data_IF_688865087291
#
_entry.id   IF_688865087291
#
_cell.length_a   1.000
_cell.length_b   1.000
_cell.length_c   1.000
_cell.angle_alpha   90.00
_cell.angle_beta   90.00
_cell.angle_gamma   90.00
#
_symmetry.space_group_name_H-M   'P 1'
#
loop_
_entity.id
_entity.type
_entity.pdbx_description
1 polymer ?
#
# COMPACT_ATOMS: atom_id res chain seq x y z
N UNK A 1 19.19 -19.78 27.85
CA UNK A 1 17.63 -18.88 27.22
C UNK A 1 17.21 -18.95 25.91
N UNK A 2 15.90 -19.63 25.83
CA UNK A 2 15.45 -20.11 24.81
C UNK A 2 15.25 -18.76 23.61
N UNK A 3 15.03 -18.63 22.91
CA UNK A 3 14.28 -17.26 21.77
C UNK A 3 13.21 -17.82 21.68
N UNK A 4 12.37 -17.34 22.19
CA UNK A 4 10.52 -17.19 21.91
C UNK A 4 10.84 -16.54 20.08
N UNK A 5 10.32 -17.43 19.59
CA UNK A 5 10.17 -17.25 18.23
C UNK A 5 8.80 -16.33 18.12
N UNK A 6 8.91 -15.49 18.44
CA UNK A 6 7.04 -14.53 18.31
C UNK A 6 7.06 -14.05 16.57
N UNK A 7 5.84 -14.72 16.05
CA UNK A 7 6.10 -14.69 14.74
C UNK A 7 5.55 -13.34 14.42
N UNK A 8 6.46 -13.23 13.02
CA UNK A 8 6.58 -11.54 12.25
C UNK A 8 4.63 -11.07 12.46
N UNK A 9 3.88 -10.27 12.22
CA UNK A 9 2.93 -10.01 12.07
C UNK A 9 2.63 -9.64 10.87
N UNK A 10 2.88 -10.45 9.65
CA UNK A 10 2.21 -10.71 8.68
C UNK A 10 0.89 -11.25 9.52
N UNK A 11 -0.07 -11.29 8.24
CA UNK A 11 -1.34 -11.59 7.53
C UNK A 11 -1.13 -13.38 7.81
N UNK A 12 -1.36 -14.15 9.07
CA UNK A 12 -1.43 -15.02 9.16
C UNK A 12 -2.83 -15.71 8.93
N UNK A 13 -2.55 -16.06 7.57
CA UNK A 13 -4.30 -16.63 6.73
C UNK A 13 -4.01 -18.34 6.97
N UNK A 14 -4.27 -18.69 8.12
CA UNK A 14 -4.23 -20.05 8.39
C UNK A 14 -5.17 -21.18 8.17
N UNK A 15 -5.34 -21.53 6.66
CA UNK A 15 -5.86 -22.73 6.16
C UNK A 15 -5.92 -23.88 6.66
N UNK A 16 -7.44 -24.49 7.49
CA UNK A 16 -7.26 -25.23 8.21
C UNK A 16 -8.10 -26.01 7.35
N UNK A 17 -8.70 -25.97 6.10
CA UNK A 17 -9.35 -26.79 4.90
C UNK A 17 -8.23 -27.30 3.75
N UNK A 18 -8.73 -27.73 2.62
CA UNK A 18 -8.37 -28.19 1.69
C UNK A 18 -7.47 -27.01 0.60
N UNK A 19 -5.96 -26.75 0.90
CA UNK A 19 -5.28 -25.95 -0.40
C UNK A 19 -5.65 -25.79 -1.43
N UNK A 20 -5.42 -27.03 -2.13
CA UNK A 20 -6.11 -26.77 -3.48
C UNK A 20 -7.38 -25.71 -3.85
N UNK A 21 -8.37 -26.08 -2.67
CA UNK A 21 -9.48 -25.58 -3.02
C UNK A 21 -9.55 -23.66 -3.08
N UNK A 22 -8.68 -23.42 -1.89
CA UNK A 22 -8.08 -22.41 -1.32
C UNK A 22 -7.03 -21.50 -2.46
N UNK A 23 -6.15 -22.47 -2.94
CA UNK A 23 -5.56 -21.94 -4.08
C UNK A 23 -6.51 -21.52 -5.46
N UNK A 24 -7.27 -22.64 -5.82
CA UNK A 24 -8.10 -22.36 -6.63
C UNK A 24 -9.21 -21.34 -6.57
N UNK A 25 -9.68 -21.21 -5.41
CA UNK A 25 -10.78 -19.93 -5.26
C UNK A 25 -9.75 -18.47 -4.79
N UNK A 26 -8.57 -18.52 -4.55
CA UNK A 26 -8.06 -17.29 -4.29
C UNK A 26 -7.61 -16.61 -6.08
N UNK A 27 -7.05 -17.80 -6.59
CA UNK A 27 -6.79 -17.27 -8.31
C UNK A 27 -8.18 -17.17 -8.75
N UNK A 28 -9.14 -17.86 -8.86
CA UNK A 28 -10.35 -17.40 -9.28
C UNK A 28 -11.12 -16.02 -8.80
N UNK A 29 -11.11 -15.65 -7.60
CA UNK A 29 -10.90 -14.29 -7.14
C UNK A 29 -9.80 -13.17 -8.06
N UNK A 30 -8.55 -13.23 -7.85
CA UNK A 30 -8.08 -12.31 -8.44
C UNK A 30 -8.55 -12.55 -10.03
N UNK A 31 -8.49 -13.53 -10.61
CA UNK A 31 -9.35 -13.53 -12.08
C UNK A 31 -10.68 -12.45 -12.06
N UNK A 32 -11.35 -12.91 -11.52
CA UNK A 32 -13.11 -12.20 -11.42
C UNK A 32 -12.91 -10.89 -11.33
N UNK A 33 -11.57 -10.19 -10.20
CA UNK A 33 -11.82 -9.31 -9.96
C UNK A 33 -11.00 -8.51 -11.40
N UNK A 34 -10.04 -9.00 -11.91
CA UNK A 34 -9.38 -8.73 -12.85
C UNK A 34 -10.27 -8.17 -14.27
N UNK A 35 -11.12 -9.22 -14.11
CA UNK A 35 -11.99 -9.63 -15.65
C UNK A 35 -13.05 -8.38 -15.31
N UNK A 36 -13.54 -7.88 -14.10
CA UNK A 36 -14.64 -7.12 -13.73
C UNK A 36 -14.01 -5.53 -14.41
N UNK A 37 -12.64 -5.44 -13.74
CA UNK A 37 -12.30 -4.27 -14.43
C UNK A 37 -12.06 -4.14 -15.66
N UNK A 38 -11.73 -5.11 -16.55
CA UNK A 38 -11.56 -5.39 -18.03
C UNK A 38 -12.85 -4.85 -18.68
N UNK A 39 -13.62 -5.70 -18.04
CA UNK A 39 -15.32 -5.29 -17.97
C UNK A 39 -15.66 -4.09 -18.80
N UNK A 40 -15.63 -3.87 -16.96
CA UNK A 40 -16.24 -2.24 -17.41
C UNK A 40 -15.23 -1.34 -18.36
N UNK A 41 -14.08 -1.51 -18.87
CA UNK A 41 -13.32 -0.49 -19.86
C UNK A 41 -14.31 -0.89 -20.65
N UNK A 42 -14.63 -2.10 -21.43
CA UNK A 42 -15.50 -2.35 -22.40
C UNK A 42 -16.72 -2.17 -22.86
N UNK A 43 -17.70 -1.97 -21.90
CA UNK A 43 -18.90 -2.07 -21.19
C UNK A 43 -18.78 -0.27 -21.60
N UNK A 44 -18.14 0.61 -21.11
CA UNK A 44 -17.78 2.39 -21.70
C UNK A 44 -17.57 2.30 -22.67
N UNK A 45 -16.30 1.47 -23.84
CA UNK A 45 -16.22 2.12 -24.98
C UNK A 45 -17.24 1.13 -25.63
N UNK A 46 -18.36 0.23 -24.97
CA UNK A 46 -19.65 0.22 -26.11
C UNK A 46 -20.58 0.83 -26.19
N UNK A 47 -20.82 1.06 -24.85
CA UNK A 47 -22.08 2.49 -24.49
C UNK A 47 -21.39 3.82 -25.48
N UNK A 48 -20.09 4.25 -25.59
CA UNK A 48 -19.49 5.44 -26.39
C UNK A 48 -19.55 4.83 -27.53
N UNK A 49 -19.41 4.20 -28.26
CA UNK A 49 -19.38 3.89 -29.79
C UNK A 49 -20.63 3.86 -30.10
N UNK A 50 -21.86 3.04 -29.15
CA UNK A 50 -23.25 3.72 -29.92
C UNK A 50 -23.96 4.84 -29.67
N UNK A 51 -23.60 5.77 -28.91
CA UNK A 51 -23.57 7.25 -28.77
C UNK A 51 -23.11 7.83 -29.69
N UNK A 52 -21.50 7.62 -30.43
CA UNK A 52 -21.50 8.22 -31.91
C UNK A 52 -22.23 7.56 -32.75
N UNK A 53 -22.24 6.17 -32.88
CA UNK A 53 -23.20 5.51 -34.38
C UNK A 53 -24.42 6.22 -34.23
N UNK A 54 -25.20 6.55 -33.02
CA UNK A 54 -26.74 7.23 -33.25
C UNK A 54 -26.76 8.61 -33.20
N UNK A 55 -25.31 9.31 -33.95
CA UNK A 55 -25.44 11.14 -34.16
C UNK A 55 -26.32 11.75 -32.78
N UNK A 56 -26.43 11.38 -31.55
CA UNK A 56 -27.48 11.47 -30.33
C UNK A 56 -25.35 12.51 -29.83
N UNK A 57 -25.37 13.57 -30.23
CA UNK A 57 -23.94 14.33 -29.24
C UNK A 57 -24.66 15.16 -28.19
N UNK A 58 -25.87 14.34 -27.92
CA UNK A 58 -26.12 15.13 -26.11
C UNK A 58 -25.44 14.34 -25.40
N UNK A 59 -24.62 15.30 -24.83
CA UNK A 59 -24.01 15.33 -23.61
C UNK A 59 -25.11 14.85 -22.36
N UNK A 60 -25.56 13.68 -21.90
CA UNK A 60 -25.96 13.94 -20.86
C UNK A 60 -26.08 13.97 -19.70
N UNK A 61 -25.73 15.64 -19.53
CA UNK A 61 -25.59 16.17 -18.70
C UNK A 61 -27.25 15.63 -18.02
N UNK A 62 -27.86 15.10 -17.93
CA UNK A 62 -28.96 14.62 -17.26
C UNK A 62 -28.75 14.03 -15.48
N UNK A 63 -29.25 14.69 -15.15
CA UNK A 63 -28.77 15.37 -13.38
C UNK A 63 -28.73 13.24 -12.73
N UNK A 64 -29.21 12.44 -13.42
CA UNK A 64 -29.06 10.75 -12.55
C UNK A 64 -27.54 10.08 -12.98
N UNK A 65 -27.01 10.61 -13.82
CA UNK A 65 -25.61 10.05 -13.81
C UNK A 65 -24.35 9.99 -13.02
N UNK A 66 -24.37 11.35 -12.16
CA UNK A 66 -23.10 11.43 -11.18
C UNK A 66 -22.89 10.15 -10.02
N UNK A 67 -24.53 9.94 -9.33
CA UNK A 67 -24.46 8.86 -8.58
C UNK A 67 -23.24 7.45 -9.03
N UNK A 68 -24.48 7.05 -10.38
CA UNK A 68 -23.83 5.89 -10.91
C UNK A 68 -22.41 6.00 -11.52
N UNK A 69 -21.94 6.57 -11.69
CA UNK A 69 -20.34 7.12 -12.31
C UNK A 69 -19.33 6.77 -11.36
N UNK A 70 -19.88 7.60 -10.07
CA UNK A 70 -19.36 6.89 -8.90
C UNK A 70 -19.22 5.93 -8.32
N UNK A 71 -20.32 5.36 -8.18
CA UNK A 71 -20.34 3.66 -8.14
C UNK A 71 -19.64 3.13 -9.10
N UNK A 72 -18.95 3.50 -10.94
CA UNK A 72 -18.61 2.43 -11.41
C UNK A 72 -17.30 2.24 -11.35
N UNK A 73 -16.61 3.93 -11.01
CA UNK A 73 -15.36 4.45 -10.50
C UNK A 73 -15.26 3.43 -9.12
N UNK A 74 -15.89 3.29 -8.27
CA UNK A 74 -15.27 2.93 -7.16
C UNK A 74 -15.07 1.36 -7.42
N UNK A 75 -16.55 0.89 -8.09
CA UNK A 75 -16.35 -0.64 -8.29
C UNK A 75 -14.78 -1.07 -8.93
N UNK A 76 -14.61 -0.60 -10.19
CA UNK A 76 -13.05 -0.50 -10.42
C UNK A 76 -12.45 -0.55 -10.29
N UNK A 77 -12.03 0.17 -8.87
CA UNK A 77 -10.90 0.61 -7.81
C UNK A 77 -10.99 -0.76 -7.08
N UNK A 78 -12.27 -0.52 -6.31
CA UNK A 78 -12.73 -2.10 -5.33
C UNK A 78 -11.56 -3.79 -5.65
N UNK A 79 -11.95 -3.70 -7.27
CA UNK A 79 -11.80 -4.77 -7.79
C UNK A 79 -10.04 -4.70 -8.46
N UNK A 80 -9.52 -4.04 -8.21
CA UNK A 80 -7.89 -3.52 -8.51
C UNK A 80 -7.19 -4.04 -7.14
N UNK A 81 -7.79 -3.22 -6.06
CA UNK A 81 -7.28 -3.20 -4.68
C UNK A 81 -7.55 -5.11 -4.41
N UNK A 82 -9.04 -5.51 -4.52
CA UNK A 82 -9.32 -6.93 -4.40
C UNK A 82 -8.73 -7.85 -4.82
N UNK A 83 -7.98 -7.44 -6.29
CA UNK A 83 -7.35 -8.47 -7.15
C UNK A 83 -5.91 -8.22 -6.06
N UNK A 84 -5.23 -7.21 -5.97
CA UNK A 84 -4.15 -7.08 -5.46
C UNK A 84 -3.61 -8.00 -3.79
N UNK A 85 -5.07 -7.49 -3.30
CA UNK A 85 -4.98 -8.60 -1.87
C UNK A 85 -5.40 -9.80 -1.90
N UNK A 86 -6.08 -10.27 -2.89
CA UNK A 86 -5.94 -12.04 -3.24
C UNK A 86 -4.88 -12.32 -3.69
N UNK A 87 -4.22 -11.64 -4.57
CA UNK A 87 -2.92 -12.25 -4.98
C UNK A 87 -1.82 -11.92 -3.45
N UNK A 88 -1.94 -10.80 -2.85
CA UNK A 88 -0.89 -11.33 -2.01
C UNK A 88 -1.08 -12.69 -0.79
N UNK A 89 -2.50 -12.93 -0.44
CA UNK A 89 -3.19 -13.77 -0.10
C UNK A 89 -2.57 -14.92 -1.19
N UNK A 90 -2.91 -15.23 -1.86
CA UNK A 90 -2.49 -16.68 -2.62
C UNK A 90 -1.48 -16.79 -2.70
N UNK A 91 -0.33 -15.79 -2.77
CA UNK A 91 1.11 -16.14 -2.57
C UNK A 91 1.55 -16.16 -1.81
N UNK A 92 1.41 -15.74 -0.03
CA UNK A 92 1.22 -16.25 0.91
C UNK A 92 1.05 -17.51 1.37
N UNK A 93 -0.38 -18.71 0.49
CA UNK A 93 -0.59 -19.60 0.50
C UNK A 93 0.45 -20.76 0.48
N UNK A 94 1.78 -20.22 -0.59
CA UNK A 94 2.71 -21.32 -1.03
C UNK A 94 3.60 -21.29 -0.17
N UNK A 95 4.16 -19.99 0.17
CA UNK A 95 5.16 -19.97 1.21
C UNK A 95 5.26 -21.21 2.57
N UNK A 96 3.91 -21.19 2.89
CA UNK A 96 3.77 -22.41 3.79
C UNK A 96 3.88 -23.88 3.66
N UNK A 97 3.92 -24.05 2.00
CA UNK A 97 4.21 -25.22 1.55
C UNK A 97 5.89 -25.40 1.84
N UNK A 98 6.51 -24.40 1.45
CA UNK A 98 7.82 -24.59 1.60
C UNK A 98 8.19 -24.56 3.14
N UNK A 99 7.78 -24.21 4.07
CA UNK A 99 8.46 -24.34 5.70
C UNK A 99 7.69 -25.64 5.87
N UNK A 100 6.31 -26.30 5.82
CA UNK A 100 6.59 -27.47 5.93
C UNK A 100 6.83 -28.67 5.86
N UNK A 101 7.27 -28.50 4.25
CA UNK A 101 7.96 -29.55 3.96
C UNK A 101 9.58 -29.38 3.85
N UNK A 102 10.27 -28.32 4.44
CA UNK A 102 11.70 -27.86 4.63
C UNK A 102 11.74 -28.21 6.40
N UNK A 103 11.03 -28.64 7.50
CA UNK A 103 10.38 -28.96 8.37
C UNK A 103 10.56 -30.72 8.43
N UNK A 104 9.83 -31.09 7.37
CA UNK A 104 9.74 -32.32 6.88
C UNK A 104 10.80 -32.87 6.76
N UNK A 105 11.65 -32.51 5.57
CA UNK A 105 13.32 -32.78 5.17
C UNK A 105 14.35 -33.05 6.39
N UNK A 106 14.17 -31.63 7.07
CA UNK A 106 15.30 -31.60 8.26
C UNK A 106 14.94 -32.57 9.62
N UNK A 107 13.83 -32.92 9.71
CA UNK A 107 13.51 -34.31 10.46
C UNK A 107 13.77 -35.92 9.91
N UNK A 108 14.35 -36.04 8.92
CA UNK A 108 14.55 -37.31 8.39
C UNK A 108 15.34 -37.38 8.54
N UNK A 109 16.37 -38.09 9.80
CA UNK A 109 17.33 -38.81 9.83
C UNK A 109 17.17 -40.18 9.25
N UNK A 110 17.83 -40.35 8.52
CA UNK A 110 18.07 -41.54 7.98
C UNK A 110 19.03 -42.27 8.56
N UNK A 111 18.34 -43.37 9.20
CA UNK A 111 18.96 -44.32 9.91
C UNK A 111 19.39 -45.71 9.08
N UNK A 112 20.51 -45.54 8.38
CA UNK A 112 21.20 -46.44 7.14
C UNK A 112 21.80 -47.48 8.26
N UNK A 113 20.48 -48.67 8.90
CA UNK A 113 21.41 -50.22 8.95
C UNK A 113 22.09 -51.28 8.14
N UNK A 114 22.81 -50.63 7.70
CA UNK A 114 23.74 -51.73 7.05
C UNK A 114 25.19 -51.20 7.39
N UNK A 115 26.19 -52.46 8.05
CA UNK A 115 27.22 -52.54 8.86
C UNK A 115 27.34 -51.88 10.40
N UNK A 116 27.50 -53.23 11.40
CA UNK A 116 28.59 -53.75 11.58
C UNK A 116 28.35 -54.91 12.79
N UNK A 117 28.67 -56.28 12.44
CA UNK A 117 28.81 -57.09 13.51
C UNK A 117 29.80 -56.82 15.15
N UNK A 118 29.22 -57.64 15.75
CA UNK A 118 29.38 -57.81 16.91
C UNK A 118 30.76 -57.32 17.25
N UNK A 119 30.67 -57.19 19.04
CA UNK A 119 31.80 -56.89 19.85
C UNK A 119 31.29 -56.99 21.30
N UNK A 120 31.64 -57.82 22.23
CA UNK A 120 31.14 -57.77 23.63
C UNK A 120 31.75 -56.98 24.15
N UNK A 121 31.80 -56.25 25.39
CA UNK A 121 32.62 -55.83 26.85
C UNK A 121 32.34 -54.68 27.12
N UNK A 122 31.88 -54.48 28.96
CA UNK A 122 31.21 -53.74 29.49
C UNK A 122 32.36 -52.63 30.25
N UNK A 123 31.63 -51.26 30.76
CA UNK A 123 31.54 -50.96 32.04
C UNK A 123 30.29 -49.43 32.29
N UNK A 124 29.97 -49.80 33.59
CA UNK A 124 29.99 -48.66 34.75
C UNK A 124 29.34 -46.72 34.52
N UNK A 125 28.47 -46.88 35.33
CA UNK A 125 28.02 -46.05 36.10
C UNK A 125 26.67 -45.10 35.92
N UNK A 126 26.07 -44.67 36.28
CA UNK A 126 25.31 -43.80 37.37
C UNK A 126 23.56 -43.69 36.68
N UNK A 127 22.58 -43.23 38.08
CA UNK A 127 21.31 -43.84 37.96
C UNK A 127 20.20 -42.50 37.26
N UNK A 128 19.15 -43.35 36.51
CA UNK A 128 18.11 -42.54 36.34
C UNK A 128 17.52 -41.98 36.47
N UNK A 129 16.98 -40.61 35.86
CA UNK A 129 16.04 -40.04 36.39
C UNK A 129 15.19 -39.72 34.86
N UNK A 130 13.67 -40.58 35.60
CA UNK A 130 12.74 -40.11 34.22
C UNK A 130 11.36 -40.55 35.02
N UNK A 131 10.77 -40.08 35.11
CA UNK A 131 9.15 -39.78 34.12
C UNK A 131 8.18 -38.39 35.57
N UNK A 132 7.58 -37.58 34.15
CA UNK A 132 6.52 -36.47 34.73
C UNK A 132 5.26 -37.07 35.33
N UNK A 133 4.74 -36.20 36.03
CA UNK A 133 3.67 -35.63 35.13
C UNK A 133 3.23 -34.18 35.86
N UNK A 134 2.76 -33.12 35.08
CA UNK A 134 1.63 -32.30 34.86
C UNK A 134 1.59 -30.68 35.24
N UNK A 135 1.10 -29.67 34.12
CA UNK A 135 0.78 -28.68 34.12
C UNK A 135 -0.37 -28.36 32.93
N UNK A 136 -1.23 -27.71 33.98
CA UNK A 136 -3.02 -27.62 33.42
C UNK A 136 -2.99 -26.22 32.80
N UNK A 137 -3.27 -26.01 31.24
CA UNK A 137 -3.90 -24.78 30.90
C UNK A 137 -5.21 -24.54 31.51
N UNK A 138 -4.79 -23.14 32.67
CA UNK A 138 -5.91 -22.51 32.76
C UNK A 138 -5.57 -20.92 32.42
N UNK A 139 -6.97 -20.87 31.39
CA UNK A 139 -7.44 -19.46 31.32
C UNK A 139 -8.43 -18.38 32.66
N UNK A 140 -7.21 -18.06 33.44
CA UNK A 140 -7.60 -16.66 34.17
C UNK A 140 -6.17 -16.36 35.07
N UNK A 141 -5.84 -15.16 34.89
CA UNK A 141 -4.29 -14.50 35.25
C UNK A 141 -4.81 -14.05 37.11
N UNK A 142 -4.36 -14.51 37.87
CA UNK A 142 -4.12 -14.41 39.30
C UNK A 142 -4.21 -12.94 39.54
N UNK A 143 -4.91 -12.07 40.17
CA UNK A 143 -4.74 -10.48 40.65
C UNK A 143 -3.84 -10.38 41.53
N UNK A 144 -2.84 -10.85 41.74
CA UNK A 144 -1.44 -10.70 43.22
C UNK A 144 -0.58 -10.25 42.94
N UNK A 145 -0.15 -10.60 41.25
CA UNK A 145 1.38 -10.22 40.70
C UNK A 145 1.57 -8.66 40.31
N UNK A 146 0.23 -7.80 40.72
CA UNK A 146 0.37 -6.16 40.30
C UNK A 146 1.26 -5.29 40.93
N UNK A 147 2.30 -5.93 41.79
CA UNK A 147 2.79 -4.80 42.90
C UNK A 147 4.40 -4.90 42.58
N UNK A 148 5.25 -5.27 42.15
CA UNK A 148 6.44 -5.84 41.67
C UNK A 148 7.31 -5.64 40.15
N UNK A 149 6.09 -5.07 39.49
CA UNK A 149 6.93 -4.74 38.08
C UNK A 149 6.24 -3.41 37.64
N UNK A 150 6.49 -2.26 38.73
CA UNK A 150 6.39 -1.21 38.34
C UNK A 150 7.97 -0.34 37.92
N UNK A 151 8.33 -1.55 36.31
CA UNK A 151 8.90 -0.58 35.09
C UNK A 151 8.28 1.00 34.99
N UNK A 152 8.58 1.99 35.29
CA UNK A 152 8.08 2.78 35.03
C UNK A 152 8.60 3.08 33.46
N UNK A 153 7.75 2.28 32.37
CA UNK A 153 7.82 2.60 31.03
C UNK A 153 7.62 4.11 30.82
N UNK A 154 8.53 4.68 30.89
CA UNK A 154 8.13 6.56 30.60
C UNK A 154 7.03 6.51 29.38
N UNK A 155 5.99 6.20 29.64
CA UNK A 155 5.07 6.57 27.92
C UNK A 155 5.43 8.16 28.18
N UNK A 156 6.70 8.71 27.89
CA UNK A 156 6.72 10.04 27.54
C UNK A 156 5.70 10.71 26.52
N UNK A 157 4.59 11.42 26.53
CA UNK A 157 3.48 11.37 25.57
C UNK A 157 4.37 11.97 24.96
N UNK A 158 4.60 11.04 23.55
CA UNK A 158 5.24 11.39 21.57
C UNK A 158 4.40 12.34 21.31
N UNK A 159 5.05 13.75 21.52
CA UNK A 159 4.45 15.00 20.41
C UNK A 159 3.76 14.37 19.10
N UNK A 160 2.44 14.05 19.21
CA UNK A 160 2.38 13.70 17.94
C UNK A 160 1.99 14.73 16.98
N UNK A 161 2.90 15.32 16.71
CA UNK A 161 2.73 16.35 15.42
C UNK A 161 2.64 15.75 13.99
N UNK A 162 3.33 14.62 14.13
CA UNK A 162 2.90 13.73 12.02
C UNK A 162 1.54 13.86 12.33
N UNK A 163 0.98 13.53 13.44
CA UNK A 163 -1.00 12.94 12.99
C UNK A 163 -1.49 14.29 13.00
N UNK A 164 -1.25 15.61 13.84
CA UNK A 164 -1.92 16.74 13.64
C UNK A 164 -1.66 17.64 12.50
N UNK A 165 -0.48 17.62 11.78
CA UNK A 165 -0.44 18.35 10.38
C UNK A 165 -0.58 17.19 9.48
N UNK A 166 -1.01 15.86 9.90
CA UNK A 166 -1.70 14.90 8.56
C UNK A 166 -3.17 15.15 8.55
N UNK A 167 -3.73 14.95 9.98
CA UNK A 167 -4.85 15.59 10.11
C UNK A 167 -5.54 16.96 8.99
N UNK A 168 -4.76 17.95 9.89
CA UNK A 168 -4.91 19.18 9.46
C UNK A 168 -4.66 19.52 7.65
N UNK A 169 -3.98 18.49 7.03
CA UNK A 169 -3.52 18.38 5.87
C UNK A 169 -5.13 17.86 5.12
N UNK A 170 -5.53 16.82 5.81
CA UNK A 170 -7.15 16.26 5.23
C UNK A 170 -8.02 16.99 5.69
N UNK A 171 -7.94 17.22 6.58
CA UNK A 171 -9.43 18.20 6.79
C UNK A 171 -9.23 19.51 5.68
N UNK A 172 -8.21 19.82 5.30
CA UNK A 172 -7.84 21.12 4.33
C UNK A 172 -8.63 20.37 2.89
N UNK A 173 -7.97 19.38 2.80
CA UNK A 173 -8.39 18.46 1.33
C UNK A 173 -9.97 18.46 1.50
N UNK A 174 -10.59 18.03 2.23
CA UNK A 174 -11.64 17.50 2.29
C UNK A 174 -12.75 19.18 2.15
N UNK A 175 -12.25 20.09 2.97
CA UNK A 175 -12.60 21.66 2.70
C UNK A 175 -12.62 21.82 1.36
N UNK A 176 -11.60 21.68 0.67
CA UNK A 176 -11.46 21.85 -0.81
C UNK A 176 -12.39 21.52 -1.38
N UNK A 177 -12.22 20.25 -1.60
CA UNK A 177 -13.20 19.44 -1.82
C UNK A 177 -14.76 19.80 -2.04
N UNK A 178 -15.65 20.30 -0.66
CA UNK A 178 -16.64 20.70 -0.91
C UNK A 178 -16.78 21.86 -1.41
N UNK A 179 -15.97 22.73 -1.28
CA UNK A 179 -15.77 23.99 -1.68
C UNK A 179 -15.97 24.02 -3.75
N UNK A 180 -15.43 22.94 -4.28
CA UNK A 180 -14.83 22.19 -5.54
C UNK A 180 -16.27 22.15 -5.87
N UNK A 181 -17.09 20.93 -5.34
CA UNK A 181 -18.75 20.44 -6.00
C UNK A 181 -19.84 21.15 -5.58
N UNK A 182 -19.21 22.66 -4.35
CA UNK A 182 -20.37 23.94 -4.35
C UNK A 182 -20.08 24.92 -5.68
N UNK A 183 -19.05 24.68 -6.12
CA UNK A 183 -19.02 25.44 -7.41
C UNK A 183 -19.44 25.27 -8.70
N UNK A 184 -19.56 23.62 -8.73
CA UNK A 184 -19.86 22.70 -9.58
C UNK A 184 -20.96 22.78 -9.36
N UNK A 185 -22.24 22.56 -8.51
CA UNK A 185 -23.75 22.66 -7.84
C UNK A 185 -23.64 24.31 -8.85
N UNK A 186 -23.17 25.43 -8.59
CA UNK A 186 -23.52 26.55 -9.10
C UNK A 186 -22.91 26.97 -10.45
N UNK A 187 -22.76 25.59 -11.06
CA UNK A 187 -22.37 25.79 -12.77
C UNK A 187 -20.83 26.57 -13.11
N UNK A 188 -20.27 26.93 -11.98
CA UNK A 188 -19.40 27.71 -11.93
C UNK A 188 -18.16 26.75 -12.69
N UNK A 189 -18.22 26.10 -13.81
CA UNK A 189 -16.90 25.02 -14.29
C UNK A 189 -15.49 25.22 -13.96
N UNK A 190 -15.41 26.86 -14.42
CA UNK A 190 -13.72 27.18 -14.44
C UNK A 190 -13.71 27.92 -13.18
N UNK A 191 -14.12 28.26 -12.41
CA UNK A 191 -13.62 28.32 -10.79
C UNK A 191 -13.75 27.34 -10.18
N UNK A 192 -14.70 26.41 -10.31
CA UNK A 192 -14.56 24.65 -9.47
C UNK A 192 -12.86 24.18 -10.16
N UNK A 193 -12.63 23.84 -11.37
CA UNK A 193 -11.43 23.79 -12.13
C UNK A 193 -10.32 24.45 -11.80
N UNK A 194 -9.80 25.55 -11.11
CA UNK A 194 -9.17 26.35 -11.32
C UNK A 194 -9.04 26.33 -9.42
N UNK A 195 -9.94 25.93 -8.85
CA UNK A 195 -9.58 25.66 -7.37
C UNK A 195 -9.41 24.23 -6.98
N UNK A 196 -10.10 23.46 -8.24
CA UNK A 196 -8.90 22.00 -8.18
C UNK A 196 -7.85 22.39 -8.39
N UNK A 197 -7.10 22.49 -9.48
CA UNK A 197 -6.08 22.87 -9.72
C UNK A 197 -4.85 23.34 -8.75
N UNK A 198 -5.34 24.53 -8.34
CA UNK A 198 -4.54 25.21 -7.01
C UNK A 198 -4.65 24.07 -6.00
N UNK A 199 -5.51 23.02 -5.48
CA UNK A 199 -5.63 22.25 -4.07
C UNK A 199 -4.24 20.90 -4.50
N UNK A 200 -4.42 20.44 -5.82
CA UNK A 200 -3.59 19.54 -6.24
C UNK A 200 -2.55 19.79 -6.10
N UNK A 201 -1.93 20.62 -6.80
CA UNK A 201 -0.58 22.06 -7.03
C UNK A 201 -0.04 22.13 -5.16
N UNK A 202 -1.12 22.42 -4.20
CA UNK A 202 -0.33 22.57 -3.11
C UNK A 202 -0.56 21.41 -2.02
N UNK A 203 -1.25 20.03 -2.77
CA UNK A 203 -1.31 19.08 -2.27
C UNK A 203 0.13 18.49 -2.45
N UNK A 204 0.52 18.36 -3.35
CA UNK A 204 1.89 17.69 -4.22
C UNK A 204 3.09 18.38 -3.55
N UNK A 205 3.01 19.98 -3.53
CA UNK A 205 3.81 20.42 -2.90
C UNK A 205 4.68 19.96 -1.64
N UNK A 206 2.95 19.77 -0.60
CA UNK A 206 3.24 20.22 0.65
C UNK A 206 4.09 17.93 0.72
N UNK A 207 3.21 17.49 -0.17
CA UNK A 207 3.54 16.11 0.42
C UNK A 207 5.14 15.90 0.10
N UNK A 208 5.20 16.26 -1.25
CA UNK A 208 6.97 16.19 -1.77
C UNK A 208 7.82 16.53 -1.04
N UNK A 209 7.46 17.90 -0.25
CA UNK A 209 8.19 18.44 0.51
C UNK A 209 8.57 17.62 2.24
N UNK A 210 7.44 17.11 2.56
CA UNK A 210 7.13 15.90 3.19
C UNK A 210 8.03 14.48 3.09
N UNK A 211 8.09 14.01 1.86
CA UNK A 211 8.98 13.34 1.36
C UNK A 211 10.57 13.55 1.54
N UNK A 212 10.87 14.06 1.11
CA UNK A 212 12.43 15.21 1.23
C UNK A 212 12.64 15.38 2.25
N UNK A 213 11.82 15.55 3.25
CA UNK A 213 12.16 15.74 4.97
C UNK A 213 12.46 14.78 5.44
N UNK A 214 11.62 13.24 5.21
CA UNK A 214 11.59 12.01 5.53
C UNK A 214 12.75 11.44 4.71
N UNK A 215 13.09 11.65 3.58
CA UNK A 215 14.47 11.39 2.58
C UNK A 215 15.52 11.98 3.89
N UNK A 216 15.59 12.94 4.09
CA UNK A 216 16.66 13.61 4.96
C UNK A 216 16.74 13.36 6.48
N UNK A 217 15.85 13.00 7.02
CA UNK A 217 15.73 12.60 8.48
C UNK A 217 16.33 11.39 8.25
N UNK A 218 16.06 10.34 7.32
CA UNK A 218 16.29 9.43 7.77
C UNK A 218 17.36 8.87 7.49
N UNK A 219 18.36 9.62 6.51
CA UNK A 219 19.77 9.58 6.35
C UNK A 219 20.68 9.15 7.86
N UNK A 220 20.15 9.58 9.34
CA UNK A 220 20.78 9.04 10.18
C UNK A 220 19.81 7.75 10.93
N UNK A 221 19.54 6.96 10.25
CA UNK A 221 19.65 5.40 10.50
C UNK A 221 20.47 4.58 9.53
N UNK A 222 20.70 3.83 10.01
CA UNK A 222 21.62 2.77 9.45
C UNK A 222 20.72 2.01 8.41
N UNK A 223 21.08 1.48 7.60
CA UNK A 223 21.16 -0.20 6.61
C UNK A 223 20.80 -0.94 7.46
N UNK A 224 19.78 -1.25 7.26
CA UNK A 224 20.07 -2.76 8.10
C UNK A 224 20.94 -3.81 7.22
N UNK A 225 22.11 -3.92 7.58
CA UNK A 225 22.82 -5.56 7.37
C UNK A 225 22.25 -6.67 7.44
N UNK A 226 21.63 -6.99 6.28
CA UNK A 226 20.77 -8.42 6.81
C UNK A 226 21.88 -9.38 7.73
N UNK A 227 21.98 -9.55 9.11
CA UNK A 227 22.65 -10.49 9.65
C UNK A 227 22.17 -11.95 8.42
N UNK A 228 22.79 -12.19 7.87
CA UNK A 228 22.91 -13.85 7.07
C UNK A 228 22.39 -14.49 8.16
N UNK A 229 21.07 -14.34 8.21
CA UNK A 229 20.64 -15.92 8.91
C UNK A 229 19.79 -16.96 7.38
N UNK A 230 20.80 -17.51 7.21
CA UNK A 230 20.26 -18.17 5.71
C UNK A 230 19.01 -18.67 5.37
N UNK A 231 17.95 -18.03 6.51
CA UNK A 231 16.90 -19.43 6.11
C UNK A 231 15.34 -18.46 6.84
N UNK A 232 15.40 -16.98 6.33
CA UNK A 232 14.19 -16.58 6.26
C UNK A 232 13.26 -16.31 4.56
N UNK A 233 12.76 -17.28 4.09
CA UNK A 233 12.47 -17.10 2.28
C UNK A 233 11.51 -15.86 2.10
N UNK A 234 10.59 -15.78 3.73
CA UNK A 234 9.71 -14.88 3.86
C UNK A 234 9.98 -13.29 3.23
N UNK A 235 10.98 -13.02 4.15
CA UNK A 235 11.12 -11.21 3.69
C UNK A 235 11.39 -10.87 1.92
N UNK A 236 12.38 -11.33 1.56
CA UNK A 236 12.75 -11.51 -0.02
C UNK A 236 11.39 -11.11 -0.81
N UNK A 237 10.67 -12.28 -0.93
CA UNK A 237 9.34 -12.78 -1.55
C UNK A 237 8.50 -11.64 -1.48
N UNK A 238 8.12 -11.19 -0.14
CA UNK A 238 7.30 -9.84 0.55
C UNK A 238 7.52 -8.76 -0.37
N UNK A 239 9.26 -8.28 0.04
CA UNK A 239 9.84 -7.18 -0.63
C UNK A 239 9.40 -7.11 -1.98
N UNK A 240 9.72 -8.29 -2.82
CA UNK A 240 9.67 -8.50 -4.13
C UNK A 240 8.03 -8.11 -4.59
N UNK A 241 7.21 -8.60 -3.95
CA UNK A 241 5.85 -8.32 -3.89
C UNK A 241 5.62 -6.97 -4.01
N UNK A 242 5.78 -6.25 -2.76
CA UNK A 242 5.32 -4.91 -2.72
C UNK A 242 6.14 -4.16 -3.36
N UNK A 243 7.32 -4.68 -4.24
CA UNK A 243 8.13 -3.84 -5.50
C UNK A 243 7.18 -3.86 -6.80
N UNK A 244 6.50 -4.93 -6.96
CA UNK A 244 5.77 -5.48 -8.10
C UNK A 244 4.63 -4.62 -8.18
N UNK A 245 4.20 -4.14 -6.89
CA UNK A 245 2.64 -3.97 -6.66
C UNK A 245 3.00 -2.53 -6.92
N UNK A 246 4.03 -1.60 -6.25
CA UNK A 246 4.14 -0.18 -6.41
C UNK A 246 4.73 0.10 -7.70
N UNK A 247 5.46 -0.77 -8.41
CA UNK A 247 6.10 -0.47 -9.44
C UNK A 247 4.35 -0.33 -10.73
N UNK A 248 3.55 -1.42 -10.48
CA UNK A 248 2.25 -1.46 -11.42
C UNK A 248 1.47 0.07 -11.49
N UNK A 249 1.57 0.50 -9.94
CA UNK A 249 0.99 1.54 -9.33
C UNK A 249 1.60 2.62 -10.35
N UNK A 250 2.71 2.93 -9.91
CA UNK A 250 3.80 3.83 -10.53
C UNK A 250 3.67 4.29 -12.04
N UNK A 251 4.03 2.71 -12.72
CA UNK A 251 3.47 3.07 -14.16
C UNK A 251 2.34 3.71 -14.54
N UNK A 252 0.95 3.59 -14.16
CA UNK A 252 -0.20 3.86 -14.00
C UNK A 252 -0.51 5.03 -13.72
N UNK A 253 0.42 6.23 -12.95
CA UNK A 253 0.73 7.21 -12.63
C UNK A 253 1.18 7.90 -13.67
N UNK A 254 2.45 7.23 -14.18
CA UNK A 254 3.35 8.16 -15.25
C UNK A 254 2.33 8.05 -16.18
N UNK A 255 1.49 7.20 -17.08
CA UNK A 255 1.29 7.36 -18.18
C UNK A 255 0.29 8.25 -17.88
N UNK A 256 -0.76 7.90 -16.80
CA UNK A 256 -1.82 9.04 -16.63
C UNK A 256 -1.29 10.83 -16.65
N UNK A 257 0.00 11.13 -15.95
CA UNK A 257 0.52 12.19 -16.11
C UNK A 257 1.15 12.74 -17.24
N UNK A 258 1.64 11.73 -18.06
CA UNK A 258 2.55 12.31 -19.07
C UNK A 258 1.20 12.26 -20.46
N UNK A 259 0.01 11.05 -20.31
CA UNK A 259 -1.04 11.70 -21.03
C UNK A 259 -2.02 12.79 -20.78
N UNK A 260 -2.04 13.46 -19.55
CA UNK A 260 -2.46 14.86 -19.58
C UNK A 260 -1.41 16.07 -19.97
N UNK A 261 -0.18 15.67 -19.24
CA UNK A 261 0.85 16.75 -20.42
C UNK A 261 0.34 17.24 -21.61
N UNK A 262 0.64 15.75 -22.06
CA UNK A 262 0.51 15.59 -24.10
C UNK A 262 -0.54 16.39 -24.55
N UNK A 263 -1.63 16.00 -23.78
CA UNK A 263 -2.86 16.61 -24.06
C UNK A 263 -2.87 18.33 -23.72
N UNK A 264 -2.49 19.05 -22.69
CA UNK A 264 -2.49 20.26 -22.75
C UNK A 264 -1.10 21.02 -22.99
N UNK A 265 -0.21 20.65 -24.06
CA UNK A 265 0.93 20.87 -24.65
C UNK A 265 0.27 21.37 -25.89
N UNK A 266 -1.10 20.53 -26.36
CA UNK A 266 -1.43 20.94 -27.60
C UNK A 266 -2.07 22.02 -27.49
N UNK A 267 -2.49 22.42 -26.24
CA UNK A 267 -3.48 24.03 -26.48
C UNK A 267 -2.73 25.41 -27.01
N UNK A 268 -3.84 25.87 -28.19
CA UNK A 268 -2.82 27.25 -28.52
C UNK A 268 -2.70 28.54 -28.46
N UNK A 269 -4.07 28.63 -27.19
CA UNK A 269 -4.09 29.41 -26.03
C UNK A 269 -4.19 28.94 -24.91
N UNK A 270 -2.65 30.11 -24.50
CA UNK A 270 -2.27 29.55 -23.11
C UNK A 270 -3.04 30.75 -22.24
N UNK A 271 -4.33 29.87 -21.43
CA UNK A 271 -4.67 30.35 -20.22
C UNK A 271 -4.39 29.95 -18.87
N UNK A 272 -4.17 30.81 -18.25
CA UNK A 272 -4.27 30.46 -16.23
C UNK A 272 -4.25 29.25 -15.93
N UNK A 273 -5.67 28.73 -16.01
CA UNK A 273 -6.09 27.48 -15.52
C UNK A 273 -5.08 26.38 -16.34
N UNK A 274 -4.55 26.55 -18.05
CA UNK A 274 -3.92 25.58 -18.71
C UNK A 274 -2.37 25.28 -17.77
N UNK A 275 -1.62 26.43 -17.28
CA UNK A 275 -0.05 26.60 -16.77
C UNK A 275 -0.68 25.69 -15.45
N UNK A 276 -1.33 26.59 -14.45
CA UNK A 276 -2.22 25.58 -13.06
C UNK A 276 -2.25 24.10 -13.69
N UNK A 277 -3.08 23.46 -14.47
CA UNK A 277 -2.91 22.08 -15.05
C UNK A 277 -1.79 21.38 -15.51
N UNK A 278 -1.27 21.98 -16.08
CA UNK A 278 0.42 21.71 -16.59
C UNK A 278 1.80 21.61 -15.23
N UNK A 279 1.48 22.48 -14.37
CA UNK A 279 2.06 22.92 -13.09
C UNK A 279 1.65 21.11 -12.52
N UNK A 280 0.59 20.80 -11.88
CA UNK A 280 -0.31 20.30 -11.27
C UNK A 280 0.36 18.71 -11.73
N UNK A 281 0.39 18.32 -13.15
CA UNK A 281 0.73 17.02 -13.92
C UNK A 281 2.30 16.61 -13.72
N UNK A 282 3.17 18.14 -13.69
CA UNK A 282 4.64 18.29 -13.31
C UNK A 282 4.88 17.52 -12.41
N UNK A 283 4.13 18.52 -11.29
CA UNK A 283 4.44 18.18 -9.80
C UNK A 283 4.09 16.67 -8.87
N UNK A 284 2.90 15.98 -9.97
CA UNK A 284 2.39 15.09 -10.03
C UNK A 284 3.47 13.96 -10.25
N UNK A 285 3.54 13.66 -11.04
CA UNK A 285 5.22 13.13 -11.75
C UNK A 285 6.44 13.40 -10.46
N UNK A 286 7.04 14.50 -10.25
CA UNK A 286 7.99 14.34 -8.97
C UNK A 286 7.72 14.14 -7.93
N UNK A 287 6.15 14.42 -7.42
CA UNK A 287 5.84 13.79 -6.31
C UNK A 287 5.66 12.48 -6.08
N UNK A 288 5.21 11.41 -7.27
CA UNK A 288 4.86 10.16 -6.93
C UNK A 288 6.48 9.68 -7.22
N UNK A 289 7.45 10.39 -8.04
CA UNK A 289 8.82 9.40 -8.08
C UNK A 289 9.34 10.02 -6.72
N UNK A 290 9.46 11.02 -6.27
CA UNK A 290 10.37 11.34 -4.71
C UNK A 290 9.46 10.38 -4.07
N UNK A 291 8.16 9.63 -3.75
CA UNK A 291 7.52 9.06 -3.04
C UNK A 291 8.24 7.74 -3.28
N UNK A 292 7.88 6.86 -4.27
CA UNK A 292 9.08 5.43 -4.76
C UNK A 292 9.98 6.03 -3.93
N UNK A 293 10.81 6.26 -4.38
CA UNK A 293 12.27 6.48 -4.00
C UNK A 293 12.32 6.60 -2.42
N UNK A 294 11.55 7.13 -1.85
CA UNK A 294 11.75 7.23 -0.07
C UNK A 294 11.27 5.48 -0.08
N UNK A 295 10.27 5.13 -0.57
CA UNK A 295 9.86 3.76 0.15
C UNK A 295 10.83 2.59 -0.48
N UNK A 296 11.64 2.85 -1.39
CA UNK A 296 12.65 2.20 -1.75
C UNK A 296 13.42 2.26 -1.02
N UNK A 297 14.22 3.29 -0.14
CA UNK A 297 15.15 3.49 0.57
C UNK A 297 14.74 3.33 1.99
N UNK A 298 13.21 3.47 2.42
CA UNK A 298 13.02 3.28 3.87
C UNK A 298 13.00 2.24 4.33
N UNK A 299 12.34 1.31 3.39
CA UNK A 299 12.04 -0.16 3.49
C UNK A 299 13.43 -0.85 3.84
N UNK A 300 14.85 -0.47 3.37
CA UNK A 300 16.01 -0.76 4.01
C UNK A 300 16.88 -0.72 4.97
N UNK A 301 16.10 0.13 5.84
CA UNK A 301 16.42 1.10 7.17
C UNK A 301 16.23 0.27 8.37
N UNK A 302 17.06 0.37 9.21
CA UNK A 302 16.56 -0.20 10.32
C UNK A 302 17.32 0.97 12.09
N UNK A 303 16.31 1.06 12.95
CA UNK A 303 17.27 1.52 14.28
C UNK A 303 18.52 0.48 14.74
N UNK A 304 19.59 0.90 14.76
CA UNK A 304 20.45 -0.41 15.07
C UNK A 304 21.47 0.38 16.60
N UNK A 305 21.12 -0.38 17.61
CA UNK A 305 21.96 -0.60 19.14
C UNK A 305 22.03 0.90 19.66
N UNK A 306 21.55 2.20 19.54
CA UNK A 306 22.07 3.12 19.64
C UNK A 306 20.77 4.06 20.66
N UNK A 307 20.74 3.66 22.25
CA UNK A 307 19.46 4.27 23.04
C UNK A 307 19.27 5.27 22.52
N UNK A 308 19.74 6.44 22.63
CA UNK A 308 19.42 7.31 22.18
C UNK A 308 19.31 7.91 20.60
N UNK A 309 19.40 7.12 20.10
CA UNK A 309 18.72 7.25 18.40
C UNK A 309 17.18 6.76 18.33
N UNK A 310 17.29 5.19 19.33
CA UNK A 310 16.07 4.79 19.70
C UNK A 310 15.05 5.74 20.22
N UNK A 311 15.20 6.73 21.19
CA UNK A 311 14.53 7.86 22.06
C UNK A 311 14.18 8.76 20.93
N UNK A 312 15.42 9.59 20.20
CA UNK A 312 14.76 10.22 19.10
C UNK A 312 14.12 9.79 17.87
N UNK A 313 13.84 8.69 17.98
CA UNK A 313 13.16 8.36 16.76
C UNK A 313 12.37 9.02 15.20
N UNK A 314 14.10 9.49 14.61
CA UNK A 314 13.77 10.17 13.46
C UNK A 314 13.32 9.79 12.29
N UNK A 315 12.45 10.86 11.81
CA UNK A 315 11.46 10.56 10.62
C UNK A 315 10.28 10.13 11.11
N UNK A 316 9.82 9.45 12.34
CA UNK A 316 8.75 8.69 12.58
C UNK A 316 7.82 9.90 12.59
N UNK A 317 7.52 11.17 13.10
CA UNK A 317 6.38 12.03 12.70
C UNK A 317 6.63 12.42 10.93
N UNK A 318 7.67 12.60 10.37
CA UNK A 318 6.97 12.86 8.94
C UNK A 318 6.85 11.62 8.39
N UNK A 319 6.81 10.29 8.46
CA UNK A 319 6.22 9.45 8.10
C UNK A 319 4.83 9.46 8.72
N UNK A 320 4.29 9.38 9.70
CA UNK A 320 2.66 9.57 10.13
C UNK A 320 1.97 10.60 9.70
N UNK A 321 3.02 11.60 9.14
CA UNK A 321 1.89 12.66 8.77
C UNK A 321 1.97 12.44 6.58
N UNK A 322 2.94 11.84 6.04
CA UNK A 322 2.94 10.98 5.02
C UNK A 322 1.76 9.96 4.82
N UNK A 323 1.87 9.50 5.76
CA UNK A 323 0.58 8.23 5.79
C UNK A 323 -1.13 8.87 5.76
N UNK A 324 -1.19 9.53 6.67
CA UNK A 324 -2.53 10.73 6.57
C UNK A 324 -2.58 11.51 5.43
N UNK A 325 -1.49 12.03 5.17
CA UNK A 325 -1.04 12.92 3.53
C UNK A 325 -1.41 11.97 2.45
N UNK A 326 -1.06 10.48 2.88
CA UNK A 326 -1.91 9.63 1.16
C UNK A 326 -3.27 9.37 1.44
N UNK A 327 -3.35 8.92 1.92
CA UNK A 327 -4.85 8.46 2.66
C UNK A 327 -5.52 9.82 2.15
N UNK A 328 -4.88 11.41 2.73
CA UNK A 328 -5.98 12.36 1.71
C UNK A 328 -5.86 12.27 -0.09
N UNK A 329 -4.41 12.20 -0.27
CA UNK A 329 -4.41 12.00 -1.64
C UNK A 329 -4.96 11.20 -2.35
N UNK A 330 -5.30 9.74 -1.75
CA UNK A 330 -5.96 8.69 -2.43
C UNK A 330 -7.40 9.12 -2.66
N UNK A 331 -8.35 10.25 -1.35
CA UNK A 331 -9.72 10.24 -1.43
C UNK A 331 -9.55 11.51 -2.63
N UNK A 332 -8.37 12.39 -2.47
CA UNK A 332 -8.44 13.38 -4.08
C UNK A 332 -8.68 12.74 -5.30
N UNK A 333 -7.82 11.79 -5.04
CA UNK A 333 -8.05 10.74 -6.77
C UNK A 333 -9.03 10.01 -6.61
N UNK A 334 -9.90 9.53 -5.94
CA UNK A 334 -11.01 8.56 -5.69
C UNK A 334 -11.98 9.68 -6.10
N UNK A 335 -12.17 10.87 -6.04
CA UNK A 335 -12.84 11.98 -6.51
C UNK A 335 -12.11 12.52 -7.74
N UNK A 336 -11.29 12.78 -8.26
CA UNK A 336 -10.99 13.13 -9.27
C UNK A 336 -11.33 12.32 -10.76
N UNK A 337 -11.13 10.83 -10.29
CA UNK A 337 -12.13 9.92 -11.34
C UNK A 337 -13.03 10.23 -12.02
N UNK A 338 -14.41 11.10 -11.46
CA UNK A 338 -15.52 11.39 -11.64
C UNK A 338 -15.28 12.04 -13.02
N UNK A 339 -14.08 13.26 -12.80
CA UNK A 339 -14.23 14.73 -13.37
C UNK A 339 -13.39 14.50 -14.53
N UNK A 340 -13.39 12.93 -15.44
CA UNK A 340 -12.33 13.22 -16.48
C UNK A 340 -12.64 13.67 -17.80
N UNK A 341 -13.81 14.30 -17.74
CA UNK A 341 -14.67 14.99 -18.86
C UNK A 341 -14.08 16.61 -18.61
N UNK A 342 -13.36 17.37 -17.80
CA UNK A 342 -13.33 18.68 -17.62
C UNK A 342 -12.65 19.44 -18.56
N UNK A 343 -11.45 19.00 -19.35
CA UNK A 343 -10.59 19.38 -19.52
C UNK A 343 -10.66 19.22 -20.97
N UNK A 344 -11.62 19.57 -21.65
CA UNK A 344 -12.36 19.98 -23.33
C UNK A 344 -11.09 19.56 -23.91
N UNK A 345 -10.03 20.57 -23.79
CA UNK A 345 -8.82 20.35 -24.26
C UNK A 345 -7.77 19.27 -24.44
N UNK A 346 -8.25 18.61 -23.53
CA UNK A 346 -7.31 16.70 -23.30
C UNK A 346 -8.01 16.03 -24.37
N UNK A 347 -9.23 16.03 -24.10
CA UNK A 347 -10.29 15.49 -25.16
C UNK A 347 -10.60 15.89 -26.42
N UNK A 348 -10.44 16.97 -26.81
CA UNK A 348 -10.13 17.52 -28.22
C UNK A 348 -8.69 17.16 -28.84
N UNK A 349 -8.09 16.75 -28.36
CA UNK A 349 -6.29 16.64 -28.93
C UNK A 349 -6.35 14.71 -29.01
N UNK A 350 -7.25 14.29 -27.72
CA UNK A 350 -6.78 12.63 -27.89
C UNK A 350 -8.13 11.99 -28.80
N UNK A 351 -9.20 13.10 -28.82
CA UNK A 351 -10.50 12.32 -29.08
C UNK A 351 -11.28 11.82 -28.09
N UNK A 352 -12.47 11.95 -27.96
CA UNK A 352 -13.69 11.41 -26.72
C UNK A 352 -12.94 10.01 -25.71
N UNK A 353 -12.49 8.98 -27.28
CA UNK A 353 -13.11 7.61 -27.39
C UNK A 353 -11.63 7.43 -26.86
N UNK A 354 -10.31 8.08 -27.03
CA UNK A 354 -8.98 7.40 -26.79
C UNK A 354 -8.84 8.08 -25.47
N UNK A 355 -9.21 9.52 -24.99
CA UNK A 355 -9.17 9.74 -23.64
C UNK A 355 -10.03 9.32 -23.09
N UNK A 356 -11.10 8.79 -22.82
CA UNK A 356 -11.74 8.19 -21.95
C UNK A 356 -11.17 6.80 -21.67
N UNK A 357 -11.00 6.14 -22.77
CA UNK A 357 -9.90 4.77 -22.51
C UNK A 357 -9.12 4.84 -21.85
N UNK A 358 -8.05 5.56 -21.76
CA UNK A 358 -7.02 6.08 -21.04
C UNK A 358 -6.82 6.23 -19.51
N UNK A 359 -7.86 7.12 -19.44
CA UNK A 359 -8.57 7.55 -17.97
C UNK A 359 -9.31 6.04 -17.38
N UNK A 360 -10.00 5.83 -17.91
CA UNK A 360 -10.69 4.14 -17.64
C UNK A 360 -9.47 3.73 -16.84
N UNK A 361 -8.34 3.64 -17.91
CA UNK A 361 -7.49 2.08 -17.59
C UNK A 361 -6.64 2.83 -16.83
N UNK A 362 -6.22 3.85 -16.75
CA UNK A 362 -4.76 4.49 -15.73
C UNK A 362 -5.09 5.27 -14.68
N UNK A 363 -6.40 5.70 -15.01
CA UNK A 363 -7.30 6.44 -13.22
C UNK A 363 -7.04 5.74 -12.10
N UNK A 364 -7.26 4.35 -12.36
CA UNK A 364 -7.74 3.47 -11.02
C UNK A 364 -6.29 2.93 -10.35
N UNK A 365 -5.38 2.98 -11.58
CA UNK A 365 -4.25 2.59 -11.06
C UNK A 365 -3.02 3.83 -10.26
N UNK A 366 -3.70 4.89 -10.06
CA UNK A 366 -3.33 5.90 -9.77
C UNK A 366 -3.67 5.72 -8.30
N UNK A 367 -5.37 5.51 -8.20
CA UNK A 367 -5.81 5.32 -6.70
C UNK A 367 -5.08 4.23 -5.96
N UNK A 368 -4.78 3.01 -7.01
CA UNK A 368 -4.08 1.80 -6.51
C UNK A 368 -2.84 2.24 -5.90
N UNK A 369 -1.66 3.07 -6.26
CA UNK A 369 -0.44 3.51 -5.77
C UNK A 369 -0.47 4.51 -4.67
N UNK A 370 -1.74 5.43 -4.49
CA UNK A 370 -1.73 6.08 -3.05
C UNK A 370 -2.22 5.12 -2.19
N UNK A 371 -2.97 3.99 -2.61
CA UNK A 371 -3.36 3.05 -1.46
C UNK A 371 -2.22 2.18 -1.04
N UNK A 372 -1.68 1.75 -2.00
CA UNK A 372 0.08 0.48 -1.80
C UNK A 372 1.10 1.22 -1.51
N UNK A 373 1.39 2.42 -1.84
CA UNK A 373 2.13 3.21 -0.99
C UNK A 373 2.16 3.60 0.67
N UNK A 374 0.43 3.93 0.77
CA UNK A 374 0.12 3.65 2.32
C UNK A 374 0.82 2.58 3.16
N UNK A 375 0.39 1.29 2.10
CA UNK A 375 0.48 0.02 3.46
C UNK A 375 2.00 -0.30 3.09
N UNK A 376 2.76 0.29 2.38
CA UNK A 376 4.30 0.29 2.07
C UNK A 376 5.35 1.21 3.16
N UNK A 377 5.01 2.11 3.69
CA UNK A 377 4.69 3.48 4.65
C UNK A 377 4.48 3.24 5.78
N UNK A 378 3.08 2.42 6.05
CA UNK A 378 3.40 1.63 7.25
C UNK A 378 3.86 0.62 7.75
N UNK A 379 4.09 0.11 7.08
CA UNK A 379 5.34 -0.95 6.73
C UNK A 379 6.68 -0.79 7.29
N UNK A 380 7.11 0.61 6.74
CA UNK A 380 8.19 1.19 7.27
C UNK A 380 7.88 1.70 8.56
N UNK A 381 7.06 2.26 8.89
CA UNK A 381 6.93 2.98 10.26
C UNK A 381 6.99 1.52 11.14
N UNK A 382 6.20 0.88 10.69
CA UNK A 382 6.01 -0.64 11.47
C UNK A 382 7.50 -1.40 12.14
N UNK A 383 8.63 -1.30 10.46
CA UNK A 383 9.07 -2.40 11.20
C UNK A 383 10.51 -1.21 11.59
N UNK A 384 10.53 0.07 11.00
CA UNK A 384 11.90 0.75 11.38
C UNK A 384 11.45 1.46 13.11
N UNK A 385 10.50 1.13 13.57
CA UNK A 385 10.30 1.92 15.38
C UNK A 385 9.52 0.77 16.03
N UNK A 386 9.51 -0.31 15.53
CA UNK A 386 8.75 -1.48 16.36
C UNK A 386 10.26 -2.07 17.25
N UNK A 387 9.79 -1.78 18.40
CA UNK A 387 10.95 -2.37 19.68
C UNK A 387 10.75 -3.94 20.02
N UNK A 388 11.80 -4.23 19.44
CA UNK A 388 12.06 -5.88 20.08
C UNK A 388 12.98 -5.14 21.68
N UNK A 389 12.10 -5.74 22.59
CA UNK A 389 12.53 -6.21 24.01
C UNK A 389 13.85 -6.91 24.32
N UNK A 390 15.11 -6.89 23.72
CA UNK A 390 16.17 -7.96 24.18
C UNK A 390 16.01 -8.65 25.34
#
# INVERSE_FOLDING_TARGET
MARLNVPKVALLVTITGSRIVARFGTMHLIAANLWTWIRYILIEESVMNNEISRGTMAISADNLGSMTELMYTSIVEYSLIGAAVMFIVWHNIDQVRERNTYVKRKYQIRVDCSKTTSADGPEVDGPRAGFCPQANFSLFENPYNLANNRIVVGRRAQKEEGLFFGLLYLSATLTSMAIFYGYMASKQSEIAATVYGITDVVQYIVSGAGCIYALWRMRLLRFAEHPQQPNSPNSSSQELLDLILLSLGLIGELIYSASGLLGLTAEKNWQALTFILLAMHILRLLQSGIQASLIFIAGKLRIQGDDELHAQQPGKQTITFLLVANISMFLTNLFEAEKAGISETVVNFYGKRSWVFLVRSFGPLTIFFRFHSSVCLAEIWKNVYAWKSQ
#
